data_IF_488584747169
#
_entry.id   IF_488584747169
#
_cell.length_a   1.000
_cell.length_b   1.000
_cell.length_c   1.000
_cell.angle_alpha   90.00
_cell.angle_beta   90.00
_cell.angle_gamma   90.00
#
_symmetry.space_group_name_H-M   'P 1'
#
loop_
_entity.id
_entity.type
_entity.pdbx_description
1 polymer ?
#
# COMPACT_ATOMS: atom_id res chain seq x y z
N UNK A 1 -1.21 8.19 4.76
CA UNK A 1 -2.01 7.29 3.86
C UNK A 1 -0.56 7.76 2.50
N UNK A 2 -0.11 6.77 1.68
CA UNK A 2 1.29 6.88 1.33
C UNK A 2 0.30 6.84 -0.11
N UNK A 3 -0.28 8.61 -0.90
CA UNK A 3 -0.64 8.76 -2.09
C UNK A 3 0.91 8.54 -3.38
N UNK A 4 0.50 8.33 -4.36
CA UNK A 4 1.13 8.52 -5.67
C UNK A 4 0.83 10.55 -6.22
N UNK A 5 2.11 10.80 -6.44
CA UNK A 5 1.90 12.21 -6.81
C UNK A 5 0.49 12.94 -7.53
N UNK A 6 0.00 12.07 -8.41
CA UNK A 6 -1.57 11.99 -8.78
C UNK A 6 -2.76 11.69 -7.98
N UNK A 7 -2.36 11.49 -6.63
CA UNK A 7 -3.61 11.34 -5.68
C UNK A 7 -4.27 10.14 -5.22
N UNK A 8 -3.71 8.87 -6.50
CA UNK A 8 -4.10 7.15 -5.99
C UNK A 8 -3.37 7.01 -5.09
N UNK A 9 -4.38 6.02 -4.33
CA UNK A 9 -4.16 4.79 -3.35
C UNK A 9 -3.18 3.98 -3.88
N UNK A 10 -1.82 3.95 -3.24
CA UNK A 10 -0.75 2.94 -3.40
C UNK A 10 -1.39 1.55 -2.72
N UNK A 11 -1.16 0.18 -3.21
CA UNK A 11 -0.89 -0.67 -2.56
C UNK A 11 0.66 -0.80 -2.56
N UNK A 12 0.93 -1.39 -1.18
CA UNK A 12 2.82 -1.53 -0.82
C UNK A 12 2.24 -2.88 -0.41
N UNK A 13 3.40 -3.56 -0.90
CA UNK A 13 4.19 -5.82 0.17
C UNK A 13 4.61 -5.47 0.32
N UNK A 14 5.24 -5.44 1.91
CA UNK A 14 6.39 -5.13 2.37
C UNK A 14 6.61 -6.29 3.29
N UNK A 15 8.07 -6.85 3.59
CA UNK A 15 8.19 -7.41 4.61
C UNK A 15 9.09 -6.63 5.91
N UNK A 16 8.26 -7.51 7.06
CA UNK A 16 9.10 -6.82 8.18
C UNK A 16 10.54 -7.48 8.40
N UNK A 17 12.12 -7.08 8.99
CA UNK A 17 13.26 -7.60 9.46
C UNK A 17 13.81 -6.80 10.30
N UNK A 18 14.97 -7.32 10.73
CA UNK A 18 15.54 -7.14 11.90
C UNK A 18 14.88 -7.19 12.85
N UNK A 19 14.07 -8.22 13.35
CA UNK A 19 13.05 -8.15 14.77
C UNK A 19 12.20 -7.09 14.70
N UNK A 20 11.32 -6.91 13.29
CA UNK A 20 10.17 -6.10 12.85
C UNK A 20 11.08 -4.67 13.25
N UNK A 21 11.92 -4.22 13.17
CA UNK A 21 12.63 -2.55 13.33
C UNK A 21 13.17 -2.32 11.41
N UNK A 22 12.40 -3.10 10.69
CA UNK A 22 12.92 -2.54 8.93
C UNK A 22 12.11 -3.18 9.16
N UNK A 23 11.51 -2.13 7.69
CA UNK A 23 10.54 -2.56 6.65
C UNK A 23 11.67 -2.87 5.24
N UNK A 24 11.12 -3.55 4.50
CA UNK A 24 11.60 -4.13 3.37
C UNK A 24 10.39 -4.26 2.32
N UNK A 25 10.21 -2.82 1.63
CA UNK A 25 9.58 -2.88 0.31
C UNK A 25 9.41 -4.00 -0.53
N UNK A 26 8.75 -4.80 -0.85
CA UNK A 26 8.88 -6.00 -2.16
C UNK A 26 8.38 -5.39 -3.54
N UNK A 27 7.02 -4.59 -3.10
CA UNK A 27 6.58 -3.80 -4.29
C UNK A 27 5.04 -2.70 -3.88
N UNK A 28 5.46 -1.53 -4.85
CA UNK A 28 4.42 -0.67 -4.49
C UNK A 28 3.68 -0.30 -5.69
N UNK A 29 2.46 0.05 -5.90
CA UNK A 29 1.76 -0.12 -7.44
C UNK A 29 0.44 0.49 -7.09
N UNK A 30 0.13 1.26 -7.63
CA UNK A 30 -1.71 1.68 -7.84
C UNK A 30 -2.33 0.71 -7.77
N UNK A 31 -3.35 1.09 -6.74
CA UNK A 31 -4.62 0.01 -6.27
C UNK A 31 -5.43 -0.27 -7.59
N UNK A 32 -5.91 -0.60 -7.98
CA UNK A 32 -6.87 -1.20 -9.07
C UNK A 32 -8.33 -1.39 -8.83
N UNK A 33 -9.28 -0.48 -9.03
CA UNK A 33 -10.54 -0.11 -9.16
C UNK A 33 -11.40 -1.07 -8.03
N UNK A 34 -11.32 -2.26 -8.50
CA UNK A 34 -11.87 -3.20 -7.64
C UNK A 34 -11.33 -3.46 -6.12
N UNK A 35 -10.06 -3.19 -6.05
CA UNK A 35 -9.56 -2.78 -4.33
C UNK A 35 -9.70 -1.94 -4.09
N UNK A 36 -9.95 -1.35 -5.09
CA UNK A 36 -9.97 0.47 -3.97
C UNK A 36 -12.06 0.89 -3.62
N UNK A 37 -12.62 -0.31 -4.30
CA UNK A 37 -14.11 -0.29 -3.84
C UNK A 37 -13.96 -0.57 -2.71
N UNK A 38 -13.20 -2.35 -2.20
CA UNK A 38 -13.21 -3.21 -0.91
C UNK A 38 -12.12 -1.85 0.28
N UNK A 39 -11.51 -0.89 0.20
CA UNK A 39 -10.80 -0.33 0.91
C UNK A 39 -11.49 0.98 1.20
N UNK A 40 -12.19 1.34 0.04
CA UNK A 40 -13.11 2.97 0.23
C UNK A 40 -14.40 2.60 1.37
N UNK A 41 -14.55 1.26 1.42
CA UNK A 41 -16.05 0.66 2.30
C UNK A 41 -15.41 0.30 3.91
N UNK A 42 -14.26 0.06 4.00
CA UNK A 42 -13.78 -0.20 5.00
C UNK A 42 -13.40 0.99 6.13
N UNK A 43 -13.27 1.96 5.75
CA UNK A 43 -12.83 3.42 5.80
C UNK A 43 -13.97 4.34 6.52
#
# INVERSE_FOLDING_TARGET
VGRTDDGRLLHITFTLQDKDTKIRVISARDMSRKERGYYDQDS
#
